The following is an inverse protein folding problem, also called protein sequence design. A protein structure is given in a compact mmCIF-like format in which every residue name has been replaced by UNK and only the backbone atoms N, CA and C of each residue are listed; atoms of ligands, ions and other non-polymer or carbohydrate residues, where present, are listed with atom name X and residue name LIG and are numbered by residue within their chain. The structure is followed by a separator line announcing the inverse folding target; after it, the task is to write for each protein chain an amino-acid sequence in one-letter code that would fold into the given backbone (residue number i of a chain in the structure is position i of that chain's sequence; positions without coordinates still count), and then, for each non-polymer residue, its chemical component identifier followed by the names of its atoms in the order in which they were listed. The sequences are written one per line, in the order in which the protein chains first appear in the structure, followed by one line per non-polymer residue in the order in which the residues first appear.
data_IF_096375327862
#
_entry.id   IF_096375327862
#
_cell.length_a   1.000
_cell.length_b   1.000
_cell.length_c   1.000
_cell.angle_alpha   90.00
_cell.angle_beta   90.00
_cell.angle_gamma   90.00
#
_symmetry.space_group_name_H-M   'P 1'
#
loop_
_entity.id
_entity.type
_entity.pdbx_description
1 polymer ?
#
# COMPACT_ATOMS: atom_id res chain seq x y z
N UNK A 1 -13.91 -8.99 4.90
CA UNK A 1 -13.77 -9.23 6.00
C UNK A 1 -15.31 -9.81 6.84
N UNK A 2 -16.79 -9.70 6.65
CA UNK A 2 -17.66 -10.45 7.20
C UNK A 2 -18.12 -11.32 6.48
N UNK A 3 -18.03 -11.51 5.05
CA UNK A 3 -17.82 -12.77 4.14
C UNK A 3 -16.91 -13.93 4.63
N UNK A 4 -15.69 -13.62 5.07
CA UNK A 4 -14.54 -14.19 5.39
C UNK A 4 -14.63 -14.81 6.54
N UNK A 5 -15.66 -14.10 7.88
CA UNK A 5 -15.33 -14.39 9.09
C UNK A 5 -14.27 -13.72 9.89
N UNK A 6 -13.99 -12.70 9.28
CA UNK A 6 -12.47 -12.25 9.44
C UNK A 6 -12.88 -10.98 11.17
N UNK A 7 -14.62 -10.48 11.15
CA UNK A 7 -15.20 -9.67 11.92
C UNK A 7 -16.65 -9.93 11.98
N UNK A 8 -16.67 -10.15 13.23
CA UNK A 8 -18.04 -10.04 14.01
C UNK A 8 -18.55 -8.72 14.29
N UNK A 9 -20.10 -8.80 13.60
CA UNK A 9 -20.57 -7.12 14.08
C UNK A 9 -21.95 -7.90 14.45
N UNK A 10 -22.51 -7.21 15.71
CA UNK A 10 -23.23 -7.48 16.10
C UNK A 10 -24.51 -5.89 16.30
N UNK A 11 -25.61 -6.28 16.50
CA UNK A 11 -26.89 -5.54 16.73
C UNK A 11 -27.21 -4.70 15.61
N UNK A 12 -26.63 -3.49 15.64
CA UNK A 12 -26.87 -1.90 14.70
C UNK A 12 -25.76 -1.93 14.34
N UNK A 13 -24.36 -2.74 14.47
CA UNK A 13 -23.06 -2.15 13.94
C UNK A 13 -22.89 -2.14 12.62
N UNK A 14 -23.29 -2.90 11.56
CA UNK A 14 -23.30 -3.05 10.37
C UNK A 14 -24.21 -1.39 9.40
N UNK A 15 -25.08 -1.19 10.23
CA UNK A 15 -26.00 -0.05 9.74
C UNK A 15 -25.20 1.00 9.72
N UNK A 16 -24.94 1.56 11.21
CA UNK A 16 -23.85 2.54 11.91
C UNK A 16 -22.66 2.70 11.00
N UNK A 17 -21.60 1.62 11.10
CA UNK A 17 -20.17 1.35 9.67
C UNK A 17 -20.73 2.16 8.76
N UNK A 18 -22.07 1.74 7.85
CA UNK A 18 -22.26 2.39 6.08
C UNK A 18 -22.68 3.32 6.28
N UNK A 19 -23.02 3.97 7.71
CA UNK A 19 -23.56 6.09 7.44
C UNK A 19 -22.63 6.69 7.89
N UNK A 20 -21.36 6.25 9.00
CA UNK A 20 -20.30 6.84 9.67
C UNK A 20 -19.51 7.56 8.88
N UNK A 21 -19.22 8.78 8.77
CA UNK A 21 -18.79 10.02 7.99
C UNK A 21 -16.84 9.35 7.95
N UNK A 22 -16.43 9.17 7.08
CA UNK A 22 -14.14 9.26 7.12
C UNK A 22 -14.17 9.86 8.30
N UNK A 23 -14.61 11.35 8.14
CA UNK A 23 -13.71 12.11 9.58
C UNK A 23 -13.93 11.76 11.13
N UNK A 24 -15.45 10.91 11.16
CA UNK A 24 -15.58 10.31 12.73
C UNK A 24 -14.77 9.33 12.40
N UNK A 25 -14.46 8.09 11.80
CA UNK A 25 -14.30 7.08 11.49
C UNK A 25 -12.69 7.82 12.34
N UNK A 26 -11.63 8.58 11.57
CA UNK A 26 -10.74 8.67 11.89
C UNK A 26 -10.33 9.64 13.26
N UNK A 27 -11.02 10.46 13.51
CA UNK A 27 -11.24 11.00 15.45
C UNK A 27 -11.02 9.78 16.24
N UNK A 28 -12.58 8.46 15.83
CA UNK A 28 -12.55 7.65 16.74
C UNK A 28 -11.44 6.93 16.76
N UNK A 29 -10.65 6.81 15.98
CA UNK A 29 -9.25 5.81 15.88
C UNK A 29 -8.09 6.63 16.14
N UNK A 30 -7.97 7.46 16.29
CA UNK A 30 -6.99 9.16 16.78
C UNK A 30 -6.27 8.44 18.39
N UNK A 31 -7.42 8.24 19.04
CA UNK A 31 -6.37 7.85 20.72
C UNK A 31 -5.70 6.10 20.98
N UNK A 32 -6.38 5.14 19.58
CA UNK A 32 -5.78 4.12 19.41
C UNK A 32 -4.74 3.96 18.40
N UNK A 33 -4.57 5.09 17.24
CA UNK A 33 -3.41 5.25 16.41
C UNK A 33 -1.96 5.53 17.50
N UNK A 34 -1.14 4.47 17.86
CA UNK A 34 -0.05 5.09 18.11
C UNK A 34 1.39 5.95 17.81
N UNK A 35 0.66 7.08 18.33
CA UNK A 35 1.63 8.14 17.75
C UNK A 35 2.50 7.98 17.35
N UNK A 36 3.62 7.08 18.85
CA UNK A 36 4.81 6.86 19.16
C UNK A 36 5.19 5.83 17.71
N UNK A 37 4.98 5.37 17.12
CA UNK A 37 5.16 4.92 15.86
C UNK A 37 5.10 6.04 14.78
N UNK A 38 6.08 6.58 14.65
CA UNK A 38 6.74 7.44 13.36
C UNK A 38 5.33 7.51 13.07
N UNK A 39 5.58 9.39 12.29
CA UNK A 39 4.43 10.15 10.90
C UNK A 39 4.86 9.27 9.99
N UNK A 40 5.92 8.33 9.73
CA UNK A 40 5.66 7.35 8.55
C UNK A 40 5.83 6.20 8.94
N UNK A 41 5.51 4.73 8.33
CA UNK A 41 5.88 3.80 8.55
C UNK A 41 7.30 3.27 8.48
N UNK A 42 7.79 2.17 8.97
CA UNK A 42 8.59 1.34 8.82
C UNK A 42 9.19 0.95 7.22
N UNK A 43 10.38 2.19 7.40
CA UNK A 43 11.20 1.54 5.51
C UNK A 43 12.37 1.39 5.63
N UNK A 44 12.48 0.12 5.00
CA UNK A 44 13.62 -0.11 4.73
C UNK A 44 14.45 0.41 3.58
N UNK A 45 13.87 0.97 2.63
CA UNK A 45 14.75 2.10 1.90
C UNK A 45 14.92 3.41 2.09
N UNK A 46 16.45 3.56 1.73
CA UNK A 46 16.73 5.28 2.44
C UNK A 46 16.34 6.10 1.27
N UNK A 47 15.86 7.24 2.01
CA UNK A 47 15.51 8.13 0.57
C UNK A 47 16.77 8.95 0.77
N UNK A 48 17.32 8.58 -1.27
CA UNK A 48 18.35 9.29 -1.53
C UNK A 48 17.77 10.60 -2.06
N UNK A 49 18.48 11.70 -2.01
CA UNK A 49 17.85 12.98 -2.65
C UNK A 49 18.57 12.99 -4.37
N UNK A 50 19.46 12.75 -4.23
CA UNK A 50 20.11 12.13 -5.78
C UNK A 50 19.90 11.21 -6.82
N UNK A 51 19.07 10.02 -6.20
CA UNK A 51 18.53 9.22 -7.12
C UNK A 51 17.32 9.84 -7.93
N UNK A 52 16.19 10.27 -7.02
CA UNK A 52 15.29 11.04 -7.62
C UNK A 52 15.52 12.13 -8.36
N UNK A 53 16.22 13.12 -8.74
CA UNK A 53 16.32 14.11 -9.81
C UNK A 53 17.10 13.23 -11.07
N UNK A 54 17.79 12.30 -11.31
CA UNK A 54 18.06 11.14 -11.59
C UNK A 54 17.50 10.23 -12.69
N UNK A 55 15.74 9.71 -11.99
CA UNK A 55 15.42 8.73 -12.52
C UNK A 55 13.75 10.08 -12.36
N UNK A 56 13.66 9.73 -13.55
CA UNK A 56 12.14 10.73 -13.92
C UNK A 56 10.86 9.91 -13.39
N UNK A 57 10.01 10.54 -12.80
CA UNK A 57 8.80 9.63 -11.92
C UNK A 57 8.17 9.88 -13.55
N UNK A 58 7.93 8.60 -13.88
CA UNK A 58 6.76 8.33 -15.04
C UNK A 58 5.60 8.42 -14.65
N UNK A 59 4.57 9.21 -15.14
CA UNK A 59 3.39 9.27 -14.27
C UNK A 59 2.65 8.81 -15.61
N UNK A 60 2.37 8.51 -16.62
CA UNK A 60 1.74 7.81 -17.98
C UNK A 60 3.03 6.68 -18.62
N UNK A 61 1.59 6.07 -19.29
CA UNK A 61 2.33 4.96 -19.93
C UNK A 61 1.58 5.11 -21.68
N UNK A 62 2.73 5.45 -22.49
CA UNK A 62 1.91 5.59 -23.82
C UNK A 62 1.52 3.66 -24.16
N UNK A 63 0.72 3.81 -25.25
CA UNK A 63 -0.37 2.72 -25.97
C UNK A 63 0.49 2.25 -26.78
N UNK A 64 1.17 3.19 -27.52
CA UNK A 64 2.31 2.13 -28.16
C UNK A 64 3.20 1.60 -27.67
N UNK A 65 3.89 2.32 -26.25
CA UNK A 65 5.04 0.81 -25.82
C UNK A 65 4.58 -0.08 -25.07
N UNK A 66 3.37 0.15 -24.78
CA UNK A 66 2.62 -1.50 -23.90
C UNK A 66 2.28 -2.13 -25.15
N UNK A 67 2.53 -1.87 -26.14
CA UNK A 67 2.26 -3.18 -27.13
C UNK A 67 2.71 -4.20 -26.96
N UNK A 68 4.00 -4.73 -25.98
CA UNK A 68 4.56 -5.54 -26.16
C UNK A 68 5.08 -5.93 -24.42
N UNK A 69 5.07 -7.68 -23.93
CA UNK A 69 5.57 -7.63 -22.74
C UNK A 69 6.88 -7.26 -22.65
N UNK A 70 7.25 -6.78 -21.34
CA UNK A 70 8.43 -6.56 -21.17
C UNK A 70 8.43 -5.26 -20.27
N UNK A 71 7.37 -4.70 -20.15
CA UNK A 71 7.41 -3.49 -19.35
C UNK A 71 6.90 -3.58 -18.10
N UNK A 72 7.84 -3.67 -16.70
CA UNK A 72 8.08 -4.35 -15.74
C UNK A 72 7.64 -3.49 -14.98
N UNK A 73 6.54 -3.26 -13.89
CA UNK A 73 6.57 -2.54 -12.39
C UNK A 73 6.87 -3.64 -11.88
N UNK A 74 7.84 -3.26 -10.78
CA UNK A 74 8.69 -4.16 -9.93
C UNK A 74 8.62 -3.39 -8.23
N UNK A 75 8.10 -3.81 -7.35
CA UNK A 75 7.68 -3.76 -6.00
C UNK A 75 8.59 -4.39 -4.60
N UNK A 76 9.30 -4.29 -3.64
CA UNK A 76 9.29 -5.07 -2.75
C UNK A 76 8.41 -4.93 -1.41
N UNK A 77 7.77 -5.74 -0.65
CA UNK A 77 7.29 -5.71 0.62
C UNK A 77 8.58 -6.50 1.86
N UNK A 78 9.02 -5.67 2.39
CA UNK A 78 9.56 -6.54 4.07
C UNK A 78 8.18 -6.95 4.96
N UNK A 79 8.43 -7.95 5.09
CA UNK A 79 7.33 -9.08 6.22
C UNK A 79 8.11 -8.88 7.55
N UNK A 80 8.88 -7.27 8.06
CA UNK A 80 9.50 -6.88 9.22
C UNK A 80 8.69 -7.25 10.62
N UNK A 81 7.74 -7.00 10.70
CA UNK A 81 6.58 -6.67 11.73
C UNK A 81 6.66 -5.24 12.25
N UNK A 82 7.53 -5.34 13.59
CA UNK A 82 7.78 -4.01 14.01
C UNK A 82 9.22 -3.77 14.01
N UNK A 83 10.17 -4.09 13.58
CA UNK A 83 11.47 -3.99 13.34
C UNK A 83 12.00 -4.15 12.17
N UNK A 84 12.85 -3.15 11.40
CA UNK A 84 13.49 -3.58 10.05
C UNK A 84 15.24 -4.43 10.89
N UNK A 85 15.57 -5.08 11.91
CA UNK A 85 16.65 -5.19 12.20
C UNK A 85 16.31 -6.77 12.03
N UNK A 86 17.49 -8.27 12.00
CA UNK A 86 17.12 -9.05 11.99
C UNK A 86 16.95 -9.57 10.78
N UNK A 87 16.35 -11.16 10.43
CA UNK A 87 15.49 -11.08 9.42
C UNK A 87 14.05 -11.76 9.36
N UNK A 88 13.80 -11.48 8.28
CA UNK A 88 12.39 -11.53 7.53
C UNK A 88 12.52 -11.71 6.06
N UNK A 89 11.20 -12.24 5.51
CA UNK A 89 10.85 -12.24 4.14
C UNK A 89 10.60 -11.23 3.40
N UNK A 90 11.30 -11.39 2.46
CA UNK A 90 11.23 -10.19 1.35
C UNK A 90 10.36 -10.35 -0.09
N UNK A 91 8.85 -9.87 -0.41
CA UNK A 91 8.39 -10.07 -1.27
C UNK A 91 8.19 -9.45 -2.58
N UNK A 92 8.71 -10.27 -3.35
CA UNK A 92 8.98 -9.21 -4.83
C UNK A 92 7.68 -9.81 -5.74
N UNK A 93 6.84 -8.36 -5.96
CA UNK A 93 6.03 -8.33 -6.99
C UNK A 93 6.38 -7.46 -7.97
N UNK A 94 5.48 -8.49 -9.15
CA UNK A 94 6.52 -8.43 -11.02
C UNK A 94 5.39 -8.47 -11.27
N UNK A 95 5.01 -7.09 -11.65
CA UNK A 95 3.21 -6.86 -13.04
C UNK A 95 4.29 -6.19 -14.41
N UNK A 96 3.95 -6.89 -15.40
CA UNK A 96 3.98 -6.63 -16.41
C UNK A 96 3.02 -5.74 -17.20
N UNK A 97 2.97 -4.81 -17.58
CA UNK A 97 2.34 -3.65 -17.81
C UNK A 97 2.08 -4.32 -19.93
N UNK A 98 1.66 -4.71 -19.95
CA UNK A 98 0.86 -4.93 -21.06
C UNK A 98 -0.66 -4.41 -21.76
N UNK A 99 -0.69 -4.22 -22.78
CA UNK A 99 -1.54 -3.61 -23.55
C UNK A 99 -1.87 -4.19 -24.82
N UNK A 100 -2.79 -4.21 -25.00
CA UNK A 100 -3.13 -5.16 -26.28
C UNK A 100 -4.62 -4.32 -26.87
N UNK A 101 -4.57 -3.42 -27.70
CA UNK A 101 -5.59 -2.95 -28.54
C UNK A 101 -6.41 -4.23 -28.88
N UNK A 102 -7.56 -4.71 -28.47
CA UNK A 102 -8.65 -4.86 -29.24
C UNK A 102 -9.43 -3.75 -29.96
#
# INVERSE_FOLDING_TARGET
LKEFDEIRLYGKQEELLRQIKFSTIDKLLEEKRDISKKEYGLSGTKRSPLLKTLIPVRTNFNKEETQEPGHVEMDCVLRCGESLSGQYAETLNVLDIYSSLE
#
